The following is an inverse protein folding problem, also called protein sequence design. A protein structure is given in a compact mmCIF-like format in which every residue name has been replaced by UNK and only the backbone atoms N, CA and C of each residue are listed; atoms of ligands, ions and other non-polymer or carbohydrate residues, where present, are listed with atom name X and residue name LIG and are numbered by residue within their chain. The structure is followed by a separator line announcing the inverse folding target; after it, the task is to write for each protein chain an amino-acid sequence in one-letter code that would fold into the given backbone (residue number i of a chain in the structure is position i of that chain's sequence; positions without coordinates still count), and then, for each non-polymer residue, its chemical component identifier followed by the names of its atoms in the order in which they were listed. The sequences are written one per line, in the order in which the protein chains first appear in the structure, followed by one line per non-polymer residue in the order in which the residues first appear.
data_IF_105492714357
#
_entry.id   IF_105492714357
#
_cell.length_a   1.000
_cell.length_b   1.000
_cell.length_c   1.000
_cell.angle_alpha   90.00
_cell.angle_beta   90.00
_cell.angle_gamma   90.00
#
_symmetry.space_group_name_H-M   'P 1'
#
loop_
_entity.id
_entity.type
_entity.pdbx_description
1 polymer ?
#
# COMPACT_ATOMS: atom_id res chain seq x y z
N UNK A 1 -8.38 -12.97 -7.39
CA UNK A 1 -8.70 -12.97 -6.40
C UNK A 1 -7.18 -13.39 -5.41
N UNK A 2 -7.02 -12.86 -4.18
CA UNK A 2 -5.50 -13.41 -3.39
C UNK A 2 -6.33 -14.59 -2.92
N UNK A 3 -5.62 -15.45 -2.36
CA UNK A 3 -5.46 -16.84 -1.84
C UNK A 3 -4.64 -16.74 -0.75
N UNK A 4 -4.84 -17.43 0.36
CA UNK A 4 -4.23 -17.43 1.72
C UNK A 4 -3.09 -18.92 1.36
N UNK A 5 -1.97 -18.33 1.95
CA UNK A 5 -0.58 -19.56 1.25
C UNK A 5 -1.23 -20.59 2.46
N UNK A 6 -1.54 -19.92 3.55
CA UNK A 6 -1.47 -21.62 4.86
C UNK A 6 -2.50 -22.52 4.45
N UNK A 7 -4.05 -21.72 4.12
CA UNK A 7 -4.78 -22.13 3.75
C UNK A 7 -5.25 -22.72 2.62
N UNK A 8 -4.81 -22.10 1.39
CA UNK A 8 -5.39 -22.27 0.31
C UNK A 8 -6.69 -21.78 -0.65
N UNK A 9 -7.44 -21.09 0.77
CA UNK A 9 -8.45 -20.56 0.31
C UNK A 9 -8.60 -18.66 0.06
N UNK A 10 -10.08 -18.51 -0.34
CA UNK A 10 -10.08 -16.79 -0.88
C UNK A 10 -9.81 -16.10 0.31
N UNK A 11 -9.05 -15.05 0.34
CA UNK A 11 -8.78 -14.03 1.25
C UNK A 11 -9.51 -12.89 0.91
N UNK A 12 -10.58 -12.11 2.13
CA UNK A 12 -11.12 -10.98 1.99
C UNK A 12 -10.00 -9.60 2.20
N UNK A 13 -10.98 -9.01 0.99
CA UNK A 13 -10.82 -7.40 1.38
C UNK A 13 -11.07 -6.58 2.28
N UNK A 14 -10.23 -6.19 2.93
CA UNK A 14 -10.47 -4.99 4.42
C UNK A 14 -10.59 -3.82 3.85
N UNK A 15 -9.51 -3.43 3.35
CA UNK A 15 -9.46 -1.88 2.75
C UNK A 15 -8.21 -1.42 2.17
N UNK A 16 -8.70 -0.37 1.60
CA UNK A 16 -7.17 -0.04 1.12
C UNK A 16 -6.75 1.33 1.95
N UNK A 17 -5.03 1.30 2.29
CA UNK A 17 -4.35 2.43 2.75
C UNK A 17 -3.45 2.84 1.43
N UNK A 18 -3.08 4.08 2.09
CA UNK A 18 -2.57 5.41 1.13
C UNK A 18 -1.34 5.39 2.11
N UNK A 19 -0.13 5.17 1.56
CA UNK A 19 1.22 5.73 2.29
C UNK A 19 1.47 6.80 1.78
N UNK A 20 2.07 8.00 2.48
CA UNK A 20 2.06 8.97 1.88
C UNK A 20 4.16 9.18 2.02
N UNK A 21 5.02 8.69 0.82
CA UNK A 21 6.20 8.71 1.56
C UNK A 21 6.57 10.20 1.15
N UNK A 22 6.87 10.05 2.59
CA UNK A 22 7.24 11.78 3.17
C UNK A 22 8.10 12.48 2.00
N UNK A 23 8.14 12.49 1.43
CA UNK A 23 8.72 14.15 0.57
C UNK A 23 7.35 15.20 0.29
N UNK A 24 7.68 15.79 1.52
CA UNK A 24 7.06 16.91 1.50
C UNK A 24 7.74 17.75 0.64
N UNK A 25 7.01 17.89 0.06
CA UNK A 25 7.82 19.63 -0.93
C UNK A 25 7.37 20.51 0.21
N UNK A 26 8.79 21.22 0.46
CA UNK A 26 8.62 22.80 1.44
C UNK A 26 8.82 23.38 0.57
N UNK A 27 7.49 23.94 0.18
CA UNK A 27 7.30 25.38 -0.15
C UNK A 27 7.90 26.64 0.68
N UNK A 28 8.95 27.47 0.22
CA UNK A 28 9.84 28.42 1.13
C UNK A 28 9.46 29.11 2.07
N UNK A 29 7.75 29.42 2.26
CA UNK A 29 7.17 29.42 3.72
C UNK A 29 6.75 28.69 4.86
N UNK A 30 7.71 27.41 5.37
CA UNK A 30 7.31 26.71 5.98
C UNK A 30 6.05 25.83 5.94
N UNK A 31 5.64 26.10 4.77
CA UNK A 31 4.54 24.88 4.75
C UNK A 31 4.57 23.72 3.75
N UNK A 32 4.75 22.64 4.16
CA UNK A 32 4.48 21.39 3.50
C UNK A 32 3.51 20.63 2.79
N UNK A 33 3.62 20.54 1.52
CA UNK A 33 2.23 19.84 1.06
C UNK A 33 3.06 18.33 0.60
N UNK A 34 2.44 17.15 0.78
CA UNK A 34 1.96 15.79 0.71
C UNK A 34 2.55 15.69 -0.81
N UNK A 35 3.40 15.27 -1.29
CA UNK A 35 3.73 14.79 -3.11
C UNK A 35 2.95 13.64 -3.26
N UNK A 36 1.57 14.00 -3.73
CA UNK A 36 1.15 13.05 -4.29
C UNK A 36 0.95 11.61 -5.42
N UNK A 37 2.44 12.68 -5.75
CA UNK A 37 3.29 11.81 -6.61
C UNK A 37 3.55 10.68 -5.93
N UNK A 38 3.76 10.77 -4.60
CA UNK A 38 4.84 9.82 -4.04
C UNK A 38 4.01 9.08 -3.10
N UNK A 39 3.14 8.80 -3.59
CA UNK A 39 2.10 8.11 -2.74
C UNK A 39 1.71 6.85 -3.52
N UNK A 40 2.44 5.67 -2.31
CA UNK A 40 1.91 3.89 -2.53
C UNK A 40 0.56 3.39 -1.83
N UNK A 41 0.10 3.08 -2.96
CA UNK A 41 -0.84 2.41 -2.61
C UNK A 41 -0.84 0.67 -2.26
N UNK A 42 -1.43 0.67 -0.99
CA UNK A 42 -1.64 -1.00 -1.10
C UNK A 42 -2.94 -1.45 -0.74
N UNK A 43 -3.70 -2.54 -0.65
CA UNK A 43 -4.52 -3.34 -0.20
C UNK A 43 -4.18 -4.56 1.00
N UNK A 44 -5.29 -4.46 1.84
CA UNK A 44 -5.22 -5.08 2.83
C UNK A 44 -5.70 -6.41 2.75
N UNK A 45 -5.78 -7.52 2.98
CA UNK A 45 -6.81 -8.90 2.73
C UNK A 45 -6.43 -9.56 4.16
N UNK A 46 -7.79 -10.35 4.41
CA UNK A 46 -7.47 -11.27 5.60
C UNK A 46 -7.85 -12.17 5.08
N UNK A 47 -7.29 -13.66 5.84
CA UNK A 47 -7.72 -15.28 5.26
C UNK A 47 -8.97 -15.32 6.26
N UNK A 48 -10.34 -15.47 6.18
CA UNK A 48 -11.00 -15.77 7.15
C UNK A 48 -10.89 -17.04 7.75
N UNK A 49 -10.15 -17.91 7.26
CA UNK A 49 -9.99 -19.41 8.06
C UNK A 49 -9.10 -19.22 9.16
N UNK A 50 -7.82 -18.72 9.24
CA UNK A 50 -6.79 -18.38 9.97
C UNK A 50 -6.19 -17.36 10.55
N UNK A 51 -7.05 -16.23 10.17
CA UNK A 51 -7.29 -14.44 10.21
C UNK A 51 -5.55 -14.32 9.93
N UNK A 52 -4.82 -14.96 8.82
CA UNK A 52 -3.60 -14.15 8.42
C UNK A 52 -4.03 -13.23 8.03
N UNK A 53 -3.30 -11.37 7.83
CA UNK A 53 -3.42 -10.32 7.19
C UNK A 53 -2.38 -10.49 6.03
N UNK A 54 -2.78 -10.04 5.36
CA UNK A 54 -1.67 -9.72 4.14
C UNK A 54 -1.63 -8.26 3.58
N UNK A 55 -0.38 -7.72 3.23
CA UNK A 55 -0.68 -6.14 2.83
C UNK A 55 -0.02 -6.10 1.50
N UNK A 56 -0.83 -5.74 0.50
CA UNK A 56 -0.03 -5.90 -0.66
C UNK A 56 -0.34 -4.34 -1.52
N UNK A 57 1.41 -4.29 -1.93
CA UNK A 57 1.75 -3.20 -3.04
C UNK A 57 1.58 -3.91 -4.14
N UNK A 58 0.56 -3.34 -5.80
CA UNK A 58 0.52 -3.24 -6.71
C UNK A 58 2.13 -3.31 -7.64
N UNK A 59 2.24 -3.96 -8.37
CA UNK A 59 3.79 -3.39 -9.20
C UNK A 59 3.72 -2.05 -9.69
N UNK A 60 2.57 -1.74 -10.55
CA UNK A 60 2.58 -0.31 -10.92
C UNK A 60 3.25 0.79 -9.96
N UNK A 61 2.80 0.53 -8.56
CA UNK A 61 3.09 1.33 -7.79
C UNK A 61 4.60 1.29 -7.22
N UNK A 62 5.41 0.10 -6.92
CA UNK A 62 6.72 -0.08 -7.08
C UNK A 62 7.45 -0.06 -7.82
N UNK A 63 7.58 0.31 -8.95
CA UNK A 63 8.06 1.28 -10.18
C UNK A 63 8.55 2.38 -9.82
N UNK A 64 7.95 3.23 -8.95
CA UNK A 64 8.39 4.22 -8.42
C UNK A 64 9.43 3.62 -7.50
N UNK A 65 9.64 2.82 -6.75
CA UNK A 65 10.95 2.81 -5.64
C UNK A 65 11.90 2.36 -6.67
N UNK A 66 11.79 1.92 -8.01
CA UNK A 66 12.50 1.33 -8.61
C UNK A 66 13.65 2.42 -8.88
N UNK A 67 13.35 3.91 -9.29
CA UNK A 67 13.56 5.30 -9.71
C UNK A 67 14.60 5.75 -8.74
N UNK A 68 14.07 5.82 -7.19
CA UNK A 68 14.97 6.51 -6.54
C UNK A 68 16.40 5.72 -6.55
#
# INVERSE_FOLDING_TARGET
MKKCPLCDIEMKFIKSNTFIDSAIIHKGDGFGIPDRESSIHSKIFVCPNCGLIQQFVPEDELKYLENL
#
